data_IF_118787431555
#
_entry.id   IF_118787431555
#
_cell.length_a   1.000
_cell.length_b   1.000
_cell.length_c   1.000
_cell.angle_alpha   90.00
_cell.angle_beta   90.00
_cell.angle_gamma   90.00
#
_symmetry.space_group_name_H-M   'P 1'
#
loop_
_entity.id
_entity.type
_entity.pdbx_description
1 polymer ?
#
# COMPACT_ATOMS: atom_id res chain seq x y z
N UNK A 1 -0.11 18.62 12.15
CA UNK A 1 -0.54 17.16 13.40
C UNK A 1 -1.42 17.57 14.05
N UNK A 2 -2.62 17.22 13.83
CA UNK A 2 -3.65 17.82 14.83
C UNK A 2 -3.99 17.19 15.82
N UNK A 3 -2.69 16.43 16.49
CA UNK A 3 -2.16 16.12 17.93
C UNK A 3 -1.63 16.42 18.82
N UNK A 4 -0.67 16.85 18.26
CA UNK A 4 0.33 17.51 18.71
C UNK A 4 -0.15 19.29 18.87
N UNK A 5 -1.10 19.94 18.14
CA UNK A 5 -1.63 21.19 18.41
C UNK A 5 -2.92 21.23 19.87
N UNK A 6 -3.07 19.83 19.92
CA UNK A 6 -4.50 20.13 20.74
C UNK A 6 -3.49 20.45 22.38
N UNK A 7 -2.17 19.57 22.53
CA UNK A 7 -1.21 19.81 23.68
C UNK A 7 -0.57 20.64 23.51
N UNK A 8 -0.66 22.06 22.47
CA UNK A 8 0.24 23.07 23.10
C UNK A 8 2.17 23.01 22.54
N UNK A 9 2.03 21.57 22.10
CA UNK A 9 3.60 21.21 21.50
C UNK A 9 4.14 22.49 20.13
N UNK A 10 5.33 22.61 20.50
CA UNK A 10 5.97 23.91 19.36
C UNK A 10 6.25 22.67 18.48
N UNK A 11 5.73 22.70 17.21
CA UNK A 11 6.25 22.31 16.64
C UNK A 11 7.46 22.80 15.48
N UNK A 12 8.88 22.12 15.61
CA UNK A 12 9.51 23.61 14.86
C UNK A 12 9.88 22.45 13.78
N UNK A 13 10.38 23.56 12.54
CA UNK A 13 11.44 22.62 11.42
C UNK A 13 12.81 22.86 11.77
N UNK A 14 13.45 21.70 11.22
CA UNK A 14 14.79 21.72 11.56
C UNK A 14 15.41 21.18 10.17
N UNK A 15 16.80 21.47 10.17
CA UNK A 15 17.67 20.60 8.90
C UNK A 15 17.55 19.15 9.09
N UNK A 16 17.38 18.44 10.19
CA UNK A 16 17.56 17.24 10.68
C UNK A 16 17.37 15.71 9.35
N UNK A 17 18.36 15.47 8.69
CA UNK A 17 17.80 14.13 7.60
C UNK A 17 17.47 13.07 8.19
N UNK A 18 16.71 12.18 8.17
CA UNK A 18 16.48 11.01 8.46
C UNK A 18 17.06 10.39 7.70
N UNK A 19 17.35 9.38 7.72
CA UNK A 19 17.60 8.25 6.16
C UNK A 19 17.02 6.65 7.11
N UNK A 20 15.73 6.80 6.73
CA UNK A 20 15.50 4.99 6.79
C UNK A 20 16.40 4.26 6.03
N UNK A 21 17.02 3.26 6.74
CA UNK A 21 17.70 2.07 5.85
C UNK A 21 16.86 0.98 5.77
N UNK A 22 15.90 0.72 5.95
CA UNK A 22 15.14 -0.38 6.25
C UNK A 22 15.73 -1.45 7.33
N UNK A 23 15.14 -2.82 7.24
CA UNK A 23 15.41 -3.70 7.97
C UNK A 23 17.00 -4.19 6.94
N UNK A 24 18.17 -4.21 7.38
CA UNK A 24 19.34 -4.61 6.94
C UNK A 24 19.38 -5.65 7.28
N UNK A 25 19.28 -6.34 8.40
CA UNK A 25 19.24 -8.10 9.08
C UNK A 25 18.47 -8.88 8.02
N UNK A 26 17.97 -9.33 7.17
CA UNK A 26 17.17 -10.28 6.69
C UNK A 26 16.41 -11.12 7.94
N UNK A 27 16.94 -11.84 8.71
CA UNK A 27 16.24 -12.53 9.54
C UNK A 27 15.30 -11.37 10.21
N UNK A 28 15.78 -10.32 11.16
CA UNK A 28 14.69 -9.90 11.55
C UNK A 28 13.42 -8.45 10.52
N UNK A 29 13.86 -8.93 9.34
CA UNK A 29 12.91 -8.50 8.38
C UNK A 29 11.99 -9.65 7.89
N UNK A 30 12.17 -10.60 7.93
CA UNK A 30 11.69 -12.01 7.57
C UNK A 30 10.50 -12.15 9.12
N UNK A 31 11.29 -12.10 10.35
CA UNK A 31 10.04 -11.98 11.86
C UNK A 31 9.15 -11.16 11.75
N UNK A 32 9.79 -10.17 11.21
CA UNK A 32 8.56 -8.88 11.11
C UNK A 32 7.63 -9.06 10.20
N UNK A 33 8.03 -9.58 9.08
CA UNK A 33 6.67 -10.07 7.68
C UNK A 33 5.81 -10.71 8.76
N UNK A 34 6.26 -12.29 9.13
CA UNK A 34 5.66 -12.95 10.25
C UNK A 34 4.91 -12.60 11.23
N UNK A 35 5.40 -11.76 11.89
CA UNK A 35 4.35 -10.66 12.92
C UNK A 35 3.29 -10.65 12.33
N UNK A 36 3.77 -9.48 11.16
CA UNK A 36 2.84 -8.33 10.10
C UNK A 36 1.55 -9.10 9.79
N UNK A 37 1.86 -10.36 8.92
CA UNK A 37 0.99 -11.45 8.42
C UNK A 37 0.10 -12.05 9.77
N UNK A 38 0.55 -12.27 11.10
CA UNK A 38 -0.27 -12.83 12.03
C UNK A 38 -1.07 -11.62 12.09
N UNK A 39 -0.97 -10.66 12.64
CA UNK A 39 -1.32 -9.39 12.98
C UNK A 39 -3.26 -8.83 11.95
N UNK A 40 -2.20 -9.16 10.38
CA UNK A 40 -3.46 -8.93 9.38
C UNK A 40 -4.04 -9.59 9.16
N UNK A 41 -4.31 -11.03 9.53
CA UNK A 41 -4.50 -12.82 9.28
C UNK A 41 -5.96 -12.63 10.58
N UNK A 42 -5.31 -12.11 11.23
CA UNK A 42 -6.64 -12.30 12.64
C UNK A 42 -7.20 -10.95 12.84
N UNK A 43 -7.44 -9.79 11.84
CA UNK A 43 -8.11 -8.43 11.88
C UNK A 43 -9.37 -8.84 10.76
N UNK A 44 -9.42 -8.52 9.40
CA UNK A 44 -10.92 -8.72 8.92
C UNK A 44 -10.11 -9.10 7.26
N UNK A 45 -10.33 -10.65 7.23
CA UNK A 45 -9.41 -11.64 5.97
C UNK A 45 -9.98 -11.15 4.82
N UNK A 46 -11.57 -10.70 4.28
CA UNK A 46 -11.43 -10.31 3.14
C UNK A 46 -11.71 -8.75 2.87
N UNK A 47 -11.23 -7.56 4.02
CA UNK A 47 -11.21 -6.17 3.71
C UNK A 47 -9.79 -5.81 2.60
N UNK A 48 -9.97 -5.16 1.77
CA UNK A 48 -9.14 -4.50 0.64
C UNK A 48 -7.82 -3.99 1.44
N UNK A 49 -8.09 -3.33 2.56
CA UNK A 49 -6.48 -3.15 3.13
C UNK A 49 -5.73 -4.44 3.78
N UNK A 50 -6.48 -5.22 4.47
CA UNK A 50 -5.56 -6.32 4.90
C UNK A 50 -5.16 -6.97 3.63
N UNK A 51 -6.01 -7.52 2.37
CA UNK A 51 -5.55 -7.81 1.79
C UNK A 51 -4.81 -7.29 0.83
N UNK A 52 -4.49 -6.13 0.56
CA UNK A 52 -3.78 -5.64 0.12
C UNK A 52 -2.24 -5.65 0.64
N UNK A 53 -2.14 -5.15 2.33
CA UNK A 53 -0.96 -5.37 3.36
C UNK A 53 0.01 -7.34 2.92
N UNK A 54 -1.00 -8.31 2.82
CA UNK A 54 -1.16 -9.60 2.39
C UNK A 54 -0.05 -9.63 1.53
N UNK A 55 -0.72 -9.03 0.19
CA UNK A 55 -0.22 -9.33 -0.79
C UNK A 55 1.18 -8.72 -1.40
N UNK A 56 1.34 -7.20 -0.05
CA UNK A 56 2.50 -6.47 -0.24
C UNK A 56 3.55 -7.51 0.50
N UNK A 57 3.35 -8.35 1.50
CA UNK A 57 4.26 -9.04 2.36
C UNK A 57 4.73 -10.16 1.40
N UNK A 58 3.69 -10.37 0.39
CA UNK A 58 3.99 -11.76 -0.30
C UNK A 58 4.72 -11.14 -1.46
N UNK A 59 4.67 -9.83 -1.92
CA UNK A 59 5.82 -9.49 -2.95
C UNK A 59 7.69 -9.41 -2.09
N UNK A 60 7.08 -9.21 -1.04
CA UNK A 60 8.67 -8.93 -0.01
C UNK A 60 9.13 -9.87 0.22
N UNK A 61 8.81 -11.12 -0.09
CA UNK A 61 9.15 -12.43 -0.31
C UNK A 61 9.04 -12.88 -1.28
N UNK A 62 8.96 -12.38 -2.81
CA UNK A 62 8.78 -12.58 -3.73
C UNK A 62 8.12 -14.21 -4.53
N UNK A 63 7.31 -14.42 -3.57
CA UNK A 63 5.65 -15.29 -3.79
C UNK A 63 4.73 -14.49 -4.49
N UNK A 64 4.83 -14.48 -5.76
CA UNK A 64 4.20 -13.63 -6.90
C UNK A 64 3.09 -14.51 -6.88
N UNK A 65 2.80 -15.96 -7.08
CA UNK A 65 1.45 -16.16 -6.86
C UNK A 65 0.49 -16.02 -5.77
N UNK A 66 0.82 -15.98 -4.73
CA UNK A 66 -0.19 -15.26 -3.33
C UNK A 66 -0.05 -14.09 -3.80
N UNK A 67 1.33 -12.91 -3.79
CA UNK A 67 0.58 -11.77 -3.97
C UNK A 67 -0.29 -11.65 -4.93
N UNK A 68 0.15 -12.05 -6.18
CA UNK A 68 -1.46 -11.89 -7.39
C UNK A 68 -2.68 -11.66 -6.60
N UNK A 69 -2.57 -13.10 -6.00
CA UNK A 69 -4.47 -13.78 -5.14
C UNK A 69 -4.79 -12.11 -4.30
N UNK A 70 -3.74 -12.27 -3.64
CA UNK A 70 -4.18 -10.73 -2.73
C UNK A 70 -4.76 -9.76 -3.37
N UNK A 71 -4.00 -9.19 -4.01
CA UNK A 71 -4.03 -7.65 -4.66
C UNK A 71 -5.12 -7.92 -5.64
N UNK A 72 -5.46 -8.82 -6.58
CA UNK A 72 -6.63 -9.04 -7.12
C UNK A 72 -8.02 -8.86 -6.36
N UNK A 73 -7.85 -9.52 -4.99
CA UNK A 73 -9.05 -9.48 -4.35
C UNK A 73 -9.13 -8.19 -3.30
N UNK A 74 -7.94 -7.33 -3.14
CA UNK A 74 -8.20 -6.36 -3.01
C UNK A 74 -8.33 -5.20 -3.97
N UNK A 75 -8.32 -5.28 -4.93
CA UNK A 75 -8.71 -4.22 -5.86
C UNK A 75 -10.45 -4.37 -6.38
N UNK A 76 -10.57 -5.66 -6.33
CA UNK A 76 -12.10 -6.19 -6.73
C UNK A 76 -13.31 -5.04 -5.68
N UNK A 77 -12.39 -5.80 -3.97
CA UNK A 77 -12.64 -5.19 -2.99
C UNK A 77 -12.95 -3.42 -3.13
N UNK A 78 -12.01 -2.58 -3.33
CA UNK A 78 -11.83 -1.10 -3.43
C UNK A 78 -12.33 -0.30 -4.56
N UNK A 79 -13.41 0.37 -4.59
CA UNK A 79 -14.36 1.38 -5.38
C UNK A 79 -13.45 2.30 -5.96
N UNK A 80 -12.98 2.81 -7.24
CA UNK A 80 -13.06 3.37 -7.63
C UNK A 80 -13.13 5.39 -7.00
N UNK A 81 -14.70 5.08 -6.93
CA UNK A 81 -15.50 6.17 -5.81
C UNK A 81 -14.88 6.50 -4.82
N UNK A 82 -14.28 5.43 -4.13
CA UNK A 82 -13.90 5.77 -2.68
C UNK A 82 -12.07 6.45 -2.91
N UNK A 83 -11.89 7.09 -4.23
CA UNK A 83 -10.79 8.24 -4.54
C UNK A 83 -11.98 9.29 -4.64
N UNK A 84 -11.29 10.17 -3.53
CA UNK A 84 -11.83 11.78 -3.68
C UNK A 84 -11.16 12.19 -5.92
N UNK A 85 -11.75 12.70 -6.39
CA UNK A 85 -11.54 12.98 -7.59
C UNK A 85 -10.38 14.08 -7.69
N UNK A 86 -9.81 14.43 -6.44
CA UNK A 86 -8.90 15.26 -6.28
C UNK A 86 -7.29 14.69 -6.63
N UNK A 87 -7.35 13.50 -6.70
CA UNK A 87 -5.94 12.87 -6.84
C UNK A 87 -5.55 11.92 -7.84
N UNK A 88 -5.83 12.80 -9.05
CA UNK A 88 -5.73 12.35 -10.07
C UNK A 88 -4.30 12.91 -10.77
N UNK A 89 -4.17 14.34 -10.38
CA UNK A 89 -2.71 14.98 -10.16
C UNK A 89 -2.07 15.04 -9.74
N UNK A 90 -1.45 14.28 -8.62
CA UNK A 90 -0.35 14.73 -7.58
C UNK A 90 0.23 12.92 -6.93
N UNK A 91 0.99 12.78 -8.12
CA UNK A 91 1.67 11.24 -7.88
C UNK A 91 2.78 11.41 -7.16
N UNK A 92 3.59 12.88 -7.13
CA UNK A 92 5.04 12.86 -6.28
C UNK A 92 4.96 13.14 -4.99
N UNK A 93 3.87 12.60 -4.25
CA UNK A 93 4.27 12.83 -2.85
C UNK A 93 3.02 12.60 -2.17
N UNK A 94 3.63 10.78 -1.53
CA UNK A 94 2.42 10.22 -0.68
C UNK A 94 2.64 10.87 0.68
N UNK A 95 1.69 11.61 0.98
CA UNK A 95 1.17 11.93 2.77
C UNK A 95 0.51 10.87 3.28
N UNK A 96 0.30 9.95 3.91
CA UNK A 96 -0.65 9.48 4.42
C UNK A 96 -1.13 10.32 6.14
N UNK A 97 -2.14 10.61 6.14
CA UNK A 97 -2.55 11.50 7.61
C UNK A 97 -4.09 11.42 6.73
N UNK A 98 -5.60 10.30 7.55
CA UNK A 98 -6.89 10.29 7.00
C UNK A 98 -7.57 10.62 6.08
N UNK A 99 -9.05 9.80 5.60
CA UNK A 99 -9.80 10.09 4.89
C UNK A 99 -9.40 9.92 3.16
N UNK A 100 -8.93 8.93 2.87
CA UNK A 100 -8.82 8.38 1.25
C UNK A 100 -8.51 7.46 0.75
N UNK A 101 -8.13 6.43 2.03
CA UNK A 101 -7.43 5.11 2.51
C UNK A 101 -7.51 4.09 0.53
N UNK A 102 -8.42 3.86 0.39
CA UNK A 102 -9.16 3.12 -0.69
C UNK A 102 -8.50 3.78 -2.25
N UNK A 103 -8.34 5.07 -1.97
CA UNK A 103 -7.90 5.69 -3.67
C UNK A 103 -6.20 5.02 -3.70
N UNK A 104 -5.91 5.62 -2.68
CA UNK A 104 -4.49 4.90 -3.05
C UNK A 104 -3.84 3.61 -3.00
N UNK A 105 -4.81 2.37 -2.16
CA UNK A 105 -4.59 0.77 -2.50
C UNK A 105 -4.88 0.57 -4.17
N UNK A 106 -5.73 1.32 -4.63
CA UNK A 106 -6.51 1.07 -6.27
C UNK A 106 -5.13 1.43 -7.03
N UNK A 107 -4.58 2.42 -6.79
CA UNK A 107 -3.23 2.72 -7.80
C UNK A 107 -2.18 1.98 -6.96
N UNK A 108 -1.80 2.16 -6.01
CA UNK A 108 -0.92 0.57 -5.38
C UNK A 108 -0.54 -0.59 -5.93
N UNK A 109 -2.37 -0.76 -5.99
CA UNK A 109 -2.28 -2.21 -6.28
C UNK A 109 -1.90 -2.16 -7.88
N UNK A 110 -2.63 -1.10 -8.70
CA UNK A 110 -2.05 -1.42 -10.16
C UNK A 110 -0.90 -1.18 -10.66
N UNK A 111 -0.18 -0.30 -9.79
CA UNK A 111 1.52 -0.02 -10.08
C UNK A 111 2.43 -1.49 -9.45
N UNK A 112 1.95 -2.34 -8.85
CA UNK A 112 2.41 -3.71 -7.74
C UNK A 112 2.40 -4.47 -9.02
N UNK A 113 0.74 -4.80 -9.38
CA UNK A 113 0.83 -5.54 -10.78
C UNK A 113 1.05 -5.37 -12.18
N UNK A 114 1.22 -4.17 -12.00
CA UNK A 114 2.26 -4.14 -13.60
C UNK A 114 4.05 -4.10 -13.92
N UNK A 115 4.55 -4.29 -12.28
CA UNK A 115 5.97 -4.29 -12.07
C UNK A 115 5.88 -6.25 -11.89
N UNK A 116 5.14 -6.79 -11.84
CA UNK A 116 4.90 -8.06 -11.31
C UNK A 116 5.56 -8.60 -12.65
N UNK A 117 6.28 -9.68 -12.72
CA UNK A 117 6.65 -10.85 -13.76
C UNK A 117 5.63 -11.79 -14.02
N UNK A 118 5.14 -11.03 -15.36
CA UNK A 118 4.22 -11.91 -16.11
C UNK A 118 4.83 -13.63 -16.27
N UNK A 119 4.27 -14.66 -16.04
CA UNK A 119 4.27 -16.21 -16.44
C UNK A 119 3.19 -16.22 -17.43
N UNK A 120 2.44 -15.47 -17.99
CA UNK A 120 1.69 -15.89 -19.00
C UNK A 120 0.84 -14.52 -19.76
N UNK A 121 1.30 -14.46 -21.07
CA UNK A 121 1.11 -13.64 -22.21
C UNK A 121 -0.33 -13.02 -22.28
N UNK A 122 -1.35 -12.18 -21.08
CA UNK A 122 -2.55 -11.80 -21.01
C UNK A 122 -2.26 -10.28 -20.83
N UNK A 123 -2.21 -9.65 -21.45
CA UNK A 123 -2.27 -7.88 -21.42
C UNK A 123 -3.52 -7.56 -20.58
N UNK A 124 -3.18 -7.15 -19.20
CA UNK A 124 -4.11 -6.13 -18.76
C UNK A 124 -4.34 -4.90 -19.13
N UNK A 125 -4.93 -4.82 -19.91
CA UNK A 125 -5.33 -3.09 -20.26
C UNK A 125 -5.93 -2.19 -19.52
N UNK A 126 -5.34 -1.50 -18.94
CA UNK A 126 -5.77 -0.43 -17.86
C UNK A 126 -6.52 0.87 -18.52
N UNK A 127 -7.94 0.13 -19.43
CA UNK A 127 -8.98 1.02 -20.11
C UNK A 127 -8.90 2.37 -19.29
N UNK A 128 -8.35 3.46 -19.76
CA UNK A 128 -8.59 4.80 -18.96
C UNK A 128 -9.58 5.72 -20.44
N UNK A 129 -10.80 4.88 -20.22
CA UNK A 129 -11.89 5.82 -20.38
C UNK A 129 -11.59 7.44 -20.51
N UNK A 130 -11.36 7.77 -21.10
CA UNK A 130 -11.27 9.05 -21.34
C UNK A 130 -12.18 9.86 -21.96
N UNK A 131 -13.45 10.11 -21.33
CA UNK A 131 -14.05 11.70 -21.61
C UNK A 131 -15.01 12.14 -20.66
#
# INVERSE_FOLDING_TARGET
MPALRRVDVPVLWTEVTVRHTGYTDPALRERKLQRDCMILEAERPDDPFVLFNLGAIAVERQDWSTALGHLQRSLRGSAPSDSSGEWRERTDRFYSVGQGYYGHLTLRNLAVLAEAPRPWGKSLFIVSEGR
#
